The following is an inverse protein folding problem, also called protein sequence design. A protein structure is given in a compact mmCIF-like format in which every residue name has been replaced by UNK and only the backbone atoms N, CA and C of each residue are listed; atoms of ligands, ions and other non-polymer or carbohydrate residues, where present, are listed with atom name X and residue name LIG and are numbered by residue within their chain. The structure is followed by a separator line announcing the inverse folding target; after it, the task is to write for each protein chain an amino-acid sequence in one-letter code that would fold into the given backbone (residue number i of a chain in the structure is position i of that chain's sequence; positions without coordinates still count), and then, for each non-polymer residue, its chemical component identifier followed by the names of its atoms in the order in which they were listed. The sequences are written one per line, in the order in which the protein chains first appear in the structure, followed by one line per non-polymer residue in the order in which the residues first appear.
data_IF_918651931022
#
_entry.id   IF_918651931022
#
_cell.length_a   1.000
_cell.length_b   1.000
_cell.length_c   1.000
_cell.angle_alpha   90.00
_cell.angle_beta   90.00
_cell.angle_gamma   90.00
#
_symmetry.space_group_name_H-M   'P 1'
#
loop_
_entity.id
_entity.type
_entity.pdbx_description
1 polymer ?
#
# COMPACT_ATOMS: atom_id res chain seq x y z
N UNK A 1 2.76 -13.34 61.04
CA UNK A 1 3.46 -13.00 60.39
C UNK A 1 3.92 -13.88 59.00
N UNK A 2 3.90 -15.30 59.14
CA UNK A 2 4.15 -16.03 57.79
C UNK A 2 2.75 -15.76 56.68
N UNK A 3 1.66 -15.77 57.21
CA UNK A 3 0.18 -15.99 56.58
C UNK A 3 -0.10 -14.84 55.21
N UNK A 4 0.81 -13.86 55.15
CA UNK A 4 0.61 -12.21 54.65
C UNK A 4 1.35 -12.98 53.48
N UNK A 5 3.01 -13.56 53.27
CA UNK A 5 3.65 -13.75 52.60
C UNK A 5 3.04 -14.73 51.56
N UNK A 6 2.15 -15.83 51.87
CA UNK A 6 1.78 -16.66 51.13
C UNK A 6 0.26 -15.99 50.58
N UNK A 7 -0.30 -15.18 51.60
CA UNK A 7 -1.46 -14.66 50.40
C UNK A 7 -1.10 -13.42 49.18
N UNK A 8 0.20 -13.27 49.56
CA UNK A 8 0.72 -11.89 48.32
C UNK A 8 1.75 -13.18 47.01
N UNK A 9 1.80 -13.93 47.53
CA UNK A 9 2.43 -15.20 46.22
C UNK A 9 1.62 -15.19 45.66
N UNK A 10 0.08 -16.11 46.08
CA UNK A 10 -1.00 -16.48 45.35
C UNK A 10 -1.47 -15.52 44.41
N UNK A 11 -1.93 -14.37 45.33
CA UNK A 11 -2.16 -13.30 44.26
C UNK A 11 -1.24 -12.56 43.05
N UNK A 12 0.58 -12.71 43.22
CA UNK A 12 0.71 -13.06 42.46
C UNK A 12 0.97 -13.71 41.29
N UNK A 13 0.73 -14.70 41.82
CA UNK A 13 0.60 -15.71 40.57
C UNK A 13 -0.99 -16.11 39.83
N UNK A 14 -1.71 -15.33 40.49
CA UNK A 14 -3.08 -15.23 39.72
C UNK A 14 -3.23 -14.25 39.01
N UNK A 15 -2.67 -13.13 38.89
CA UNK A 15 -1.78 -11.77 38.65
C UNK A 15 -1.29 -12.04 36.84
N UNK A 16 -0.84 -13.32 37.14
CA UNK A 16 0.15 -13.50 36.19
C UNK A 16 -0.49 -14.68 34.85
N UNK A 17 -1.73 -14.46 34.76
CA UNK A 17 -2.36 -15.07 33.25
C UNK A 17 -3.55 -14.22 32.49
N UNK A 18 -3.92 -12.82 32.88
CA UNK A 18 -3.99 -11.94 31.64
C UNK A 18 -3.13 -12.09 30.50
N UNK A 19 -3.05 -12.66 29.52
CA UNK A 19 -2.51 -13.51 28.82
C UNK A 19 -1.74 -11.41 27.66
N UNK A 20 -0.73 -11.04 27.80
CA UNK A 20 -0.81 -10.00 27.19
C UNK A 20 -1.27 -10.45 25.16
N UNK A 21 -2.32 -9.69 24.88
CA UNK A 21 -2.46 -10.14 23.32
C UNK A 21 -1.88 -9.79 22.57
N UNK A 22 -0.56 -8.62 22.61
CA UNK A 22 0.58 -8.15 21.73
C UNK A 22 1.47 -9.24 21.62
N UNK A 23 1.58 -10.04 22.25
CA UNK A 23 2.18 -10.81 22.16
C UNK A 23 1.44 -12.03 20.97
N UNK A 24 0.31 -12.33 20.80
CA UNK A 24 -0.03 -13.12 19.35
C UNK A 24 0.40 -12.30 18.48
N UNK A 25 0.68 -11.08 17.65
CA UNK A 25 1.50 -9.96 16.85
C UNK A 25 2.52 -10.44 16.42
N UNK A 26 2.54 -11.00 15.45
CA UNK A 26 3.83 -11.63 15.05
C UNK A 26 4.58 -10.37 14.30
N UNK A 27 3.79 -10.03 12.90
CA UNK A 27 4.17 -9.15 12.00
C UNK A 27 3.01 -8.06 11.49
N UNK A 28 3.39 -7.29 10.55
CA UNK A 28 2.07 -6.31 9.49
C UNK A 28 2.68 -6.98 8.55
N UNK A 29 2.03 -6.59 7.45
CA UNK A 29 2.21 -7.72 6.01
C UNK A 29 1.72 -6.73 5.18
N UNK A 30 2.56 -6.24 4.13
CA UNK A 30 1.88 -5.16 2.86
C UNK A 30 1.31 -4.27 3.44
N UNK A 31 2.22 -3.48 4.35
CA UNK A 31 2.13 -2.37 4.68
C UNK A 31 2.59 -0.99 3.97
N UNK A 32 3.41 -1.10 3.30
CA UNK A 32 4.04 -0.29 1.91
C UNK A 32 3.39 0.10 1.12
N UNK A 33 2.21 -1.61 0.34
CA UNK A 33 1.72 -1.21 -0.95
C UNK A 33 1.21 0.17 -1.10
N UNK A 34 1.41 1.06 -2.01
CA UNK A 34 0.69 2.10 -2.36
C UNK A 34 -0.48 1.97 -2.61
N UNK A 35 -1.38 2.65 -2.17
CA UNK A 35 -2.96 3.15 -2.17
C UNK A 35 -3.14 2.77 -3.74
N UNK A 36 -2.83 3.01 -4.62
CA UNK A 36 -2.97 3.02 -6.09
C UNK A 36 -2.48 1.66 -6.57
N UNK A 37 -1.28 1.30 -6.25
CA UNK A 37 -1.00 -0.20 -6.96
C UNK A 37 -1.86 -1.09 -6.24
N UNK A 38 -2.41 -1.28 -4.69
CA UNK A 38 -3.49 -2.15 -4.60
C UNK A 38 -4.80 -1.84 -5.45
N UNK A 39 -5.02 -0.93 -5.62
CA UNK A 39 -6.20 -0.35 -6.44
C UNK A 39 -6.03 -1.14 -8.06
N UNK A 40 -5.03 -0.54 -8.50
CA UNK A 40 -4.79 -1.09 -9.68
C UNK A 40 -4.62 -3.10 -9.86
N UNK A 41 -4.02 -3.41 -8.60
CA UNK A 41 -4.06 -5.20 -8.39
C UNK A 41 -5.29 -5.45 -8.08
N UNK A 42 -6.07 -4.84 -6.82
CA UNK A 42 -7.69 -5.15 -6.53
C UNK A 42 -8.61 -5.40 -7.79
N UNK A 43 -8.43 -4.24 -8.71
CA UNK A 43 -9.30 -4.44 -9.56
C UNK A 43 -8.72 -4.24 -10.91
N UNK A 44 -7.51 -5.31 -11.09
CA UNK A 44 -7.12 -5.36 -12.67
C UNK A 44 -7.32 -4.26 -13.93
N UNK A 45 -6.71 -3.25 -13.00
CA UNK A 45 -7.07 -1.92 -13.43
C UNK A 45 -5.37 -1.41 -14.75
N UNK A 46 -5.05 -1.74 -15.33
CA UNK A 46 -3.58 -1.60 -15.93
C UNK A 46 -3.21 -0.40 -17.17
N UNK A 47 -2.51 0.01 -17.36
CA UNK A 47 -1.90 1.30 -18.14
C UNK A 47 -2.00 0.39 -19.55
N UNK A 48 -2.02 1.20 -20.70
CA UNK A 48 -2.00 0.64 -22.02
C UNK A 48 -2.85 -0.46 -22.38
N UNK A 49 -3.96 -0.28 -21.90
CA UNK A 49 -5.34 -1.40 -22.16
C UNK A 49 -6.55 -0.16 -22.34
N UNK A 50 -7.09 -0.89 -23.20
CA UNK A 50 -8.47 -0.01 -23.20
C UNK A 50 -9.69 -0.69 -22.54
N UNK A 51 -10.48 0.32 -22.11
CA UNK A 51 -11.47 0.10 -21.00
C UNK A 51 -12.64 0.85 -21.12
N UNK A 52 -13.71 0.95 -21.22
CA UNK A 52 -14.99 1.12 -20.97
C UNK A 52 -15.35 1.62 -20.09
N UNK A 53 -15.56 2.71 -19.65
CA UNK A 53 -16.29 3.35 -18.21
C UNK A 53 -17.11 3.61 -17.90
N UNK A 54 -17.61 3.79 -17.09
CA UNK A 54 -19.30 3.76 -16.99
C UNK A 54 -19.55 4.62 -15.42
N UNK A 55 -20.10 5.45 -14.92
CA UNK A 55 -20.21 6.15 -13.92
C UNK A 55 -21.57 6.81 -13.65
N UNK A 56 -21.96 6.04 -12.39
CA UNK A 56 -23.21 6.53 -12.09
C UNK A 56 -23.24 7.46 -10.47
N UNK A 57 -23.10 8.99 -11.28
CA UNK A 57 -22.62 9.50 -9.91
C UNK A 57 -21.39 9.83 -8.95
N UNK A 58 -21.66 9.57 -7.47
CA UNK A 58 -20.92 9.62 -6.52
C UNK A 58 -20.45 8.08 -6.38
N UNK A 59 -20.90 6.98 -7.34
CA UNK A 59 -20.62 6.10 -6.91
C UNK A 59 -19.55 5.38 -7.80
N UNK A 60 -18.27 4.30 -7.12
CA UNK A 60 -17.24 3.71 -7.86
C UNK A 60 -17.55 3.65 -9.05
N UNK A 61 -16.61 4.23 -10.33
CA UNK A 61 -16.32 4.03 -11.75
C UNK A 61 -16.58 2.31 -12.53
N UNK A 62 -17.35 1.78 -12.30
CA UNK A 62 -17.44 0.69 -13.23
C UNK A 62 -16.37 0.34 -14.76
N UNK A 63 -15.67 -0.28 -15.09
CA UNK A 63 -14.22 -0.34 -15.93
C UNK A 63 -14.67 -1.49 -16.40
N UNK A 64 -14.79 -2.16 -17.79
CA UNK A 64 -14.72 -2.98 -18.31
C UNK A 64 -14.08 -3.07 -19.88
N UNK A 65 -13.08 -4.21 -19.20
CA UNK A 65 -11.65 -4.30 -20.22
C UNK A 65 -11.81 -4.75 -21.82
N UNK A 66 -11.52 -3.85 -23.17
CA UNK A 66 -11.65 -3.68 -24.41
C UNK A 66 -10.69 -4.65 -24.40
N UNK A 67 -10.44 -6.02 -25.13
CA UNK A 67 -10.21 -6.96 -25.34
C UNK A 67 -9.78 -7.26 -26.77
N UNK A 68 -10.69 -6.74 -27.25
CA UNK A 68 -11.35 -6.40 -28.82
C UNK A 68 -10.04 -5.33 -29.45
N UNK A 69 -9.96 -4.69 -28.76
CA UNK A 69 -8.87 -3.28 -28.97
C UNK A 69 -7.37 -3.83 -29.17
N UNK A 70 -6.53 -3.77 -29.97
CA UNK A 70 -5.43 -4.72 -29.84
C UNK A 70 -4.35 -3.32 -30.38
N UNK A 71 -5.10 -2.45 -30.83
CA UNK A 71 -4.17 -1.63 -31.21
C UNK A 71 -3.80 -0.19 -30.64
N UNK A 72 -2.65 0.09 -30.00
CA UNK A 72 -2.92 1.20 -28.74
C UNK A 72 -2.97 2.61 -29.65
N UNK A 73 -3.43 3.44 -28.70
CA UNK A 73 -3.41 4.84 -29.26
C UNK A 73 -2.19 5.41 -29.21
N UNK A 74 -2.23 6.69 -30.54
CA UNK A 74 -0.86 6.85 -30.53
C UNK A 74 -0.70 8.27 -29.27
N UNK A 75 0.00 8.53 -28.40
CA UNK A 75 0.26 9.91 -28.20
C UNK A 75 1.20 10.91 -28.75
N UNK A 76 0.87 12.22 -28.25
CA UNK A 76 1.74 13.40 -29.31
C UNK A 76 2.53 13.06 -28.00
N UNK A 77 4.11 13.15 -28.07
CA UNK A 77 5.30 12.73 -27.70
C UNK A 77 5.82 14.03 -27.98
N UNK A 78 6.27 15.11 -26.98
CA UNK A 78 7.15 15.92 -26.98
C UNK A 78 8.75 15.63 -26.00
N UNK A 79 9.53 15.34 -26.49
CA UNK A 79 10.94 15.45 -26.45
C UNK A 79 12.00 16.69 -26.39
N UNK A 80 12.58 16.82 -25.70
CA UNK A 80 13.24 18.23 -25.33
C UNK A 80 14.61 18.00 -24.83
N UNK A 81 15.58 18.68 -25.13
CA UNK A 81 16.91 19.09 -24.52
C UNK A 81 17.72 19.95 -24.25
N UNK A 82 18.64 20.40 -22.99
CA UNK A 82 18.48 21.47 -22.80
C UNK A 82 20.29 21.60 -22.89
N UNK A 83 20.66 22.71 -22.96
CA UNK A 83 22.52 23.31 -23.00
C UNK A 83 22.67 24.07 -21.77
N UNK A 84 23.12 23.59 -20.79
CA UNK A 84 23.78 24.92 -20.06
C UNK A 84 25.55 25.31 -19.85
N UNK A 85 25.58 26.18 -19.62
CA UNK A 85 27.20 26.69 -18.70
C UNK A 85 27.29 26.04 -17.61
N UNK A 86 28.86 25.69 -18.00
CA UNK A 86 29.39 25.22 -16.81
C UNK A 86 30.84 25.77 -16.74
N UNK A 87 31.32 25.74 -15.22
CA UNK A 87 32.97 25.79 -15.34
C UNK A 87 33.51 24.65 -15.52
N UNK A 88 35.12 25.35 -15.64
CA UNK A 88 36.05 24.30 -16.25
C UNK A 88 35.65 23.46 -15.24
N UNK A 89 36.10 21.90 -15.92
CA UNK A 89 36.56 20.76 -14.63
C UNK A 89 35.29 20.60 -13.32
N UNK A 90 34.21 21.13 -13.63
CA UNK A 90 32.99 20.86 -13.10
C UNK A 90 31.68 20.83 -13.51
N UNK A 91 30.88 20.17 -13.14
CA UNK A 91 29.35 19.79 -13.61
C UNK A 91 28.90 21.18 -13.39
N UNK A 92 27.70 21.06 -14.74
CA UNK A 92 27.43 22.23 -14.88
C UNK A 92 26.03 22.83 -13.98
#
# INVERSE_FOLDING_TARGET
MLTNALTSAAAIEHAKKTTDHMDNVLDIREHDVPYHVRVSIDMKIFCGTWYTVKSRGTETPVFTKRDDIIERPDPIVLAFDIETTKLPLKFP
#
